data_IF_068315627901
#
_entry.id   IF_068315627901
#
_cell.length_a   1.000
_cell.length_b   1.000
_cell.length_c   1.000
_cell.angle_alpha   90.00
_cell.angle_beta   90.00
_cell.angle_gamma   90.00
#
_symmetry.space_group_name_H-M   'P 1'
#
loop_
_entity.id
_entity.type
_entity.pdbx_description
1 polymer ?
#
# COMPACT_ATOMS: atom_id res chain seq x y z
N UNK A 1 -8.47 -26.87 2.67
CA UNK A 1 -7.66 -27.62 2.26
C UNK A 1 -6.71 -26.31 1.12
N UNK A 2 -6.64 -25.14 0.99
CA UNK A 2 -6.40 -23.91 0.27
C UNK A 2 -5.02 -24.78 -0.48
N UNK A 3 -4.97 -24.38 -1.86
CA UNK A 3 -3.48 -24.53 -2.09
C UNK A 3 -1.95 -23.57 -1.41
N UNK A 4 -1.30 -23.94 -1.14
CA UNK A 4 -0.30 -22.81 -0.77
C UNK A 4 0.25 -22.24 -1.80
N UNK A 5 0.37 -20.22 -1.81
CA UNK A 5 0.55 -19.47 -2.92
C UNK A 5 1.96 -19.93 -3.26
N UNK A 6 1.79 -20.61 -4.33
CA UNK A 6 3.04 -21.09 -5.04
C UNK A 6 3.45 -19.57 -5.58
N UNK A 7 5.21 -19.44 -5.44
CA UNK A 7 6.00 -18.34 -5.81
C UNK A 7 5.71 -18.82 -8.05
N UNK A 8 5.49 -17.55 -8.34
CA UNK A 8 5.92 -18.10 -10.01
C UNK A 8 6.71 -18.79 -10.73
N UNK A 9 6.97 -19.00 -11.79
CA UNK A 9 7.96 -19.72 -12.68
C UNK A 9 9.13 -18.65 -12.87
N UNK A 10 10.37 -18.81 -12.65
CA UNK A 10 11.29 -17.84 -13.10
C UNK A 10 11.68 -17.00 -14.55
N UNK A 11 10.29 -17.50 -15.30
CA UNK A 11 10.53 -17.32 -16.81
C UNK A 11 9.80 -15.95 -17.12
N UNK A 12 9.01 -15.41 -16.15
CA UNK A 12 8.26 -14.25 -16.66
C UNK A 12 8.87 -12.82 -15.81
N UNK A 13 8.99 -11.84 -16.34
CA UNK A 13 9.61 -10.65 -16.44
C UNK A 13 9.55 -10.58 -14.91
N UNK A 14 11.29 -10.62 -13.66
CA UNK A 14 10.69 -10.14 -12.57
C UNK A 14 10.31 -8.73 -12.48
N UNK A 15 9.72 -8.61 -11.17
CA UNK A 15 9.70 -7.31 -10.44
C UNK A 15 10.86 -7.21 -9.74
N UNK A 16 11.50 -6.09 -9.81
CA UNK A 16 12.33 -5.72 -9.29
C UNK A 16 11.86 -4.75 -8.27
N UNK A 17 12.71 -5.24 -6.62
CA UNK A 17 12.39 -4.62 -5.35
C UNK A 17 13.39 -3.51 -4.83
N UNK A 18 12.86 -2.33 -5.18
CA UNK A 18 14.52 -0.62 -4.78
C UNK A 18 14.32 -0.77 -3.47
N UNK A 19 15.08 -0.39 -2.39
CA UNK A 19 14.56 0.98 -1.42
C UNK A 19 14.79 1.81 -2.02
N UNK A 20 13.70 2.82 -1.45
CA UNK A 20 13.19 3.96 -1.81
C UNK A 20 14.56 4.87 -1.24
N UNK A 21 15.10 5.52 -2.43
CA UNK A 21 15.97 6.86 -2.04
C UNK A 21 15.59 8.30 -2.08
N UNK A 22 16.12 9.33 -2.02
CA UNK A 22 15.76 10.75 -1.76
C UNK A 22 15.28 10.87 -3.62
N UNK A 23 16.22 10.21 -4.37
CA UNK A 23 16.40 10.64 -6.09
C UNK A 23 14.86 9.90 -6.70
N UNK A 24 13.94 9.20 -6.05
CA UNK A 24 13.05 8.88 -6.86
C UNK A 24 12.13 9.30 -6.06
N UNK A 25 12.12 10.80 -5.36
CA UNK A 25 10.80 11.11 -4.49
C UNK A 25 10.22 11.72 -5.95
N UNK A 26 10.04 12.25 -6.53
CA UNK A 26 9.38 13.15 -7.79
C UNK A 26 8.93 12.14 -8.28
N UNK A 27 9.36 10.71 -8.81
CA UNK A 27 8.79 9.35 -9.42
C UNK A 27 8.02 8.78 -8.64
N UNK A 28 7.74 9.13 -6.95
CA UNK A 28 7.17 8.68 -6.18
C UNK A 28 5.27 9.38 -6.22
N UNK A 29 5.98 10.70 -6.34
CA UNK A 29 4.64 11.08 -5.96
C UNK A 29 4.28 11.52 -7.12
N UNK A 30 4.96 11.36 -8.13
CA UNK A 30 3.87 11.66 -9.95
C UNK A 30 3.00 10.51 -9.64
N UNK A 31 3.96 8.79 -9.19
CA UNK A 31 2.84 7.56 -9.34
C UNK A 31 2.09 7.74 -8.43
N UNK A 32 2.20 8.06 -7.34
CA UNK A 32 0.68 8.08 -6.28
C UNK A 32 -0.03 8.67 -6.81
N UNK A 33 0.28 10.00 -7.58
CA UNK A 33 -1.21 10.70 -7.73
C UNK A 33 -2.01 9.90 -9.59
N UNK A 34 -0.95 9.31 -10.05
CA UNK A 34 -2.20 8.42 -10.86
C UNK A 34 -2.02 7.15 -10.70
N UNK A 35 -2.26 6.86 -9.46
CA UNK A 35 -2.49 5.21 -9.20
C UNK A 35 -4.22 4.51 -8.76
N UNK A 36 -4.07 3.60 -8.69
CA UNK A 36 -5.66 3.41 -8.29
C UNK A 36 -5.80 3.78 -6.73
N UNK A 37 -5.24 3.82 -6.17
CA UNK A 37 -5.37 3.58 -4.32
C UNK A 37 -4.53 4.46 -3.71
N UNK A 38 -3.85 4.86 -4.32
CA UNK A 38 -2.85 6.30 -3.70
C UNK A 38 -3.92 7.33 -3.03
N UNK A 39 -3.23 8.08 -1.95
CA UNK A 39 -3.78 9.21 -1.12
C UNK A 39 -2.61 10.13 -1.21
N UNK A 40 -2.90 11.42 -0.17
CA UNK A 40 -1.87 12.13 0.13
C UNK A 40 -1.08 11.26 1.17
N UNK A 41 -1.28 10.67 1.95
CA UNK A 41 -0.94 9.86 2.59
C UNK A 41 0.29 8.70 2.10
N UNK A 42 0.39 8.06 1.07
CA UNK A 42 1.51 7.65 0.64
C UNK A 42 2.47 8.35 0.19
N UNK A 43 2.46 9.99 -0.20
CA UNK A 43 3.07 10.59 -0.97
C UNK A 43 4.23 10.58 0.08
N UNK A 44 5.94 11.36 -0.11
CA UNK A 44 6.95 11.35 0.13
C UNK A 44 7.18 12.87 0.86
N UNK A 45 6.46 13.49 -0.14
CA UNK A 45 5.83 14.92 0.56
C UNK A 45 4.70 14.89 1.81
N UNK A 46 3.73 14.43 2.05
CA UNK A 46 3.38 14.00 3.21
C UNK A 46 3.98 13.23 3.93
N UNK A 47 5.00 11.83 3.86
CA UNK A 47 5.94 11.24 4.73
C UNK A 47 6.60 11.74 5.11
N UNK A 48 7.04 13.12 4.73
CA UNK A 48 8.26 14.08 5.23
C UNK A 48 7.90 15.04 6.58
N UNK A 49 7.17 14.90 6.66
CA UNK A 49 6.57 16.35 7.63
C UNK A 49 6.83 15.80 8.98
N UNK A 50 7.00 14.47 9.44
CA UNK A 50 7.91 13.83 10.55
C UNK A 50 9.30 14.43 10.94
N UNK A 51 9.87 14.97 12.24
CA UNK A 51 10.70 15.05 12.35
C UNK A 51 11.78 13.88 11.75
N UNK A 52 13.04 14.48 11.09
CA UNK A 52 13.94 13.26 11.19
C UNK A 52 14.15 12.26 12.31
N UNK A 53 14.53 11.15 11.85
CA UNK A 53 14.76 9.65 12.79
C UNK A 53 13.54 9.13 13.47
N UNK A 54 12.34 9.73 13.54
CA UNK A 54 10.95 9.67 13.90
C UNK A 54 10.88 8.04 13.73
N UNK A 55 11.35 7.97 12.55
CA UNK A 55 10.87 6.39 11.86
C UNK A 55 11.99 5.94 10.97
N UNK A 56 12.74 4.89 10.90
CA UNK A 56 13.74 3.96 9.71
C UNK A 56 12.86 3.78 8.69
N UNK A 57 12.88 4.84 7.78
CA UNK A 57 12.12 4.13 6.16
C UNK A 57 12.57 2.99 5.36
N UNK A 58 11.72 2.45 5.00
CA UNK A 58 12.00 0.64 4.72
C UNK A 58 10.91 0.70 3.10
N UNK A 59 10.76 2.00 2.99
CA UNK A 59 9.50 1.82 1.78
C UNK A 59 10.28 1.45 0.24
N UNK A 60 9.31 0.89 -0.48
CA UNK A 60 10.38 0.19 -1.82
C UNK A 60 9.33 0.36 -2.87
N UNK A 61 9.74 0.68 -3.81
CA UNK A 61 9.48 0.63 -5.20
C UNK A 61 9.98 -0.72 -6.28
N UNK A 62 9.08 -1.27 -6.56
CA UNK A 62 8.39 -1.99 -7.41
C UNK A 62 8.32 -1.84 -9.11
N UNK A 63 9.88 -2.11 -10.03
CA UNK A 63 9.95 -1.96 -10.93
C UNK A 63 10.03 -3.28 -12.06
N UNK A 64 9.09 -2.96 -13.36
CA UNK A 64 8.78 -4.04 -13.89
C UNK A 64 9.97 -3.90 -15.16
N UNK A 65 11.20 -4.03 -15.47
CA UNK A 65 12.42 -3.13 -16.46
C UNK A 65 12.09 -1.91 -15.77
N UNK A 66 11.80 -0.96 -16.38
CA UNK A 66 11.93 0.32 -16.39
C UNK A 66 10.68 0.99 -15.73
N UNK A 67 9.93 0.48 -15.90
CA UNK A 67 8.36 0.98 -15.36
C UNK A 67 8.08 0.55 -13.95
N UNK A 68 7.69 1.09 -13.19
CA UNK A 68 7.14 1.46 -11.80
C UNK A 68 5.83 0.90 -11.58
N UNK A 69 5.57 0.02 -11.21
CA UNK A 69 4.48 -0.63 -11.07
C UNK A 69 3.47 -0.81 -9.99
N UNK A 70 4.03 -0.27 -8.23
CA UNK A 70 4.27 -0.43 -7.05
C UNK A 70 5.20 0.58 -6.64
N UNK A 71 4.48 1.15 -5.41
CA UNK A 71 5.43 1.69 -3.98
C UNK A 71 4.49 1.18 -3.09
N UNK A 72 5.23 1.54 -2.50
CA UNK A 72 5.11 0.49 -0.80
C UNK A 72 5.50 2.04 0.77
N UNK A 73 5.50 2.79 0.90
CA UNK A 73 5.65 3.39 2.08
C UNK A 73 5.44 2.75 3.21
N UNK A 74 7.07 2.40 4.00
CA UNK A 74 7.14 1.63 4.70
C UNK A 74 7.83 2.16 5.79
N UNK A 75 8.16 1.55 6.74
CA UNK A 75 9.40 1.66 8.00
C UNK A 75 9.46 0.63 8.83
N UNK A 76 10.83 0.36 9.13
CA UNK A 76 10.91 -0.57 10.34
C UNK A 76 10.31 -0.52 11.47
N UNK A 77 9.77 -1.42 12.14
CA UNK A 77 9.33 -1.38 13.01
C UNK A 77 9.94 -2.67 14.15
N UNK A 78 10.54 -2.15 15.14
CA UNK A 78 11.21 -2.96 16.08
C UNK A 78 10.29 -3.37 17.55
N UNK A 79 9.67 -4.69 17.27
CA UNK A 79 8.88 -5.54 18.56
C UNK A 79 10.20 -6.28 18.84
N UNK A 80 10.24 -6.06 19.95
CA UNK A 80 11.11 -6.98 21.01
C UNK A 80 12.64 -6.99 20.56
N UNK A 81 12.87 -8.77 19.89
CA UNK A 81 14.09 -8.92 19.34
C UNK A 81 13.89 -9.07 17.91
N UNK A 82 12.56 -8.62 17.28
CA UNK A 82 12.19 -8.56 15.96
C UNK A 82 12.30 -7.67 15.07
N UNK A 83 12.17 -7.53 13.91
CA UNK A 83 12.09 -6.44 12.96
C UNK A 83 10.78 -6.76 11.64
N UNK A 84 9.81 -5.69 11.88
CA UNK A 84 8.44 -5.43 10.98
C UNK A 84 8.59 -4.80 9.40
N UNK A 85 8.39 -5.13 8.63
CA UNK A 85 8.37 -4.10 7.51
C UNK A 85 6.63 -3.99 7.55
N UNK A 86 6.47 -2.52 8.32
CA UNK A 86 5.16 -2.29 8.37
C UNK A 86 4.90 -0.99 7.18
N UNK A 87 3.61 -1.10 7.26
CA UNK A 87 2.97 0.67 6.82
C UNK A 87 3.71 1.22 7.21
N UNK A 88 3.85 2.67 6.63
CA UNK A 88 4.59 3.91 7.49
C UNK A 88 4.12 4.47 7.98
N UNK A 89 4.58 4.21 9.84
CA UNK A 89 3.69 4.72 10.96
C UNK A 89 3.23 6.32 11.18
N UNK A 90 3.40 6.85 9.98
CA UNK A 90 3.48 8.09 9.86
C UNK A 90 2.12 8.42 9.14
N UNK A 91 1.52 7.46 8.45
CA UNK A 91 0.45 7.67 7.46
C UNK A 91 -0.66 7.15 7.97
N UNK A 92 -1.82 7.72 8.01
CA UNK A 92 -3.13 6.59 8.07
C UNK A 92 -3.79 5.14 7.62
N UNK A 93 -3.22 5.43 6.19
CA UNK A 93 -3.11 4.47 5.50
C UNK A 93 -1.90 4.35 4.69
N UNK A 94 -1.37 3.57 4.57
CA UNK A 94 0.09 3.24 4.44
C UNK A 94 0.35 1.79 3.34
N UNK A 95 -0.38 1.67 3.10
CA UNK A 95 -0.59 -0.06 2.17
C UNK A 95 -0.14 0.40 0.94
N UNK A 96 0.10 -1.06 0.10
CA UNK A 96 0.54 -0.71 -1.25
C UNK A 96 -0.17 0.11 -1.90
N UNK A 97 0.52 0.42 -2.76
CA UNK A 97 -0.10 1.41 -4.19
C UNK A 97 0.46 0.65 -5.31
N UNK A 98 -0.31 0.55 -6.49
CA UNK A 98 -0.57 0.42 -7.44
C UNK A 98 -0.83 1.12 -8.85
N UNK A 99 -0.14 0.41 -9.92
CA UNK A 99 -1.24 1.07 -11.15
C UNK A 99 -2.25 0.85 -11.29
N UNK A 100 -2.90 1.66 -12.30
CA UNK A 100 -4.25 1.33 -12.37
C UNK A 100 -4.80 0.25 -13.54
N UNK A 101 -3.62 -0.13 -14.23
CA UNK A 101 -3.77 -1.31 -15.32
C UNK A 101 -2.98 -2.23 -14.27
N UNK A 102 -2.64 -2.76 -13.25
CA UNK A 102 -1.94 -3.90 -12.91
C UNK A 102 -2.72 -5.19 -12.54
N UNK A 103 -2.37 -5.73 -13.71
CA UNK A 103 -2.95 -7.18 -14.25
C UNK A 103 -2.87 -8.09 -12.59
N UNK A 104 -3.83 -8.89 -12.32
CA UNK A 104 -4.02 -9.86 -11.17
C UNK A 104 -2.85 -10.79 -11.28
N UNK A 105 -1.82 -11.29 -12.68
CA UNK A 105 -1.05 -12.35 -12.39
C UNK A 105 0.35 -11.02 -12.02
N UNK A 106 0.26 -9.53 -12.48
CA UNK A 106 1.58 -8.73 -11.76
C UNK A 106 1.50 -8.21 -10.61
N UNK A 107 0.24 -8.57 -9.96
CA UNK A 107 -0.06 -8.34 -8.39
C UNK A 107 0.12 -9.42 -7.83
N UNK A 108 0.28 -10.64 -8.32
CA UNK A 108 0.49 -12.05 -8.03
C UNK A 108 1.82 -12.17 -7.15
N UNK A 109 2.69 -11.84 -9.09
CA UNK A 109 4.11 -11.47 -8.85
C UNK A 109 4.71 -10.23 -8.08
N UNK A 110 4.06 -9.58 -7.63
CA UNK A 110 4.41 -8.13 -6.75
C UNK A 110 4.42 -8.90 -5.31
N UNK A 111 3.30 -9.50 -5.02
CA UNK A 111 3.09 -10.05 -3.17
C UNK A 111 4.33 -10.90 -3.12
N UNK A 112 4.38 -11.94 -4.26
CA UNK A 112 5.65 -12.86 -4.23
C UNK A 112 7.06 -12.49 -3.81
N UNK A 113 7.40 -10.96 -4.93
CA UNK A 113 8.60 -10.45 -4.26
C UNK A 113 8.50 -9.68 -3.44
N UNK A 114 7.82 -9.36 -2.48
CA UNK A 114 7.70 -8.59 -1.27
C UNK A 114 7.78 -9.67 0.05
N UNK A 115 7.24 -10.48 -0.33
CA UNK A 115 7.78 -11.77 0.88
C UNK A 115 9.39 -11.80 0.51
N UNK A 116 9.39 -12.27 -1.14
CA UNK A 116 11.06 -12.51 -0.96
C UNK A 116 12.04 -11.96 -0.24
N UNK A 117 11.56 -10.71 -0.49
CA UNK A 117 12.40 -9.49 -0.19
C UNK A 117 12.42 -8.90 1.25
N UNK A 118 11.27 -9.67 1.52
CA UNK A 118 10.92 -9.64 3.00
C UNK A 118 12.18 -10.42 4.43
N UNK A 119 11.81 -11.64 3.51
CA UNK A 119 12.66 -12.57 4.09
C UNK A 119 14.35 -12.50 3.66
N UNK A 120 14.76 -11.93 2.70
CA UNK A 120 16.26 -11.72 2.31
C UNK A 120 16.66 -10.62 3.25
N UNK A 121 15.63 -9.94 3.67
CA UNK A 121 16.23 -8.99 4.99
C UNK A 121 15.54 -9.25 6.16
N UNK A 122 15.38 -10.53 6.66
CA UNK A 122 15.08 -10.32 7.79
C UNK A 122 13.69 -10.43 8.46
N UNK A 123 12.67 -9.82 7.55
CA UNK A 123 11.90 -9.31 8.42
C UNK A 123 11.31 -10.33 9.38
N UNK A 124 10.58 -10.53 10.47
CA UNK A 124 9.37 -11.42 10.77
C UNK A 124 8.15 -11.57 10.37
N UNK A 125 7.82 -10.38 9.98
CA UNK A 125 6.70 -9.81 9.48
C UNK A 125 6.49 -8.79 8.51
N UNK A 126 5.04 -8.90 7.74
CA UNK A 126 4.61 -7.98 7.44
C UNK A 126 2.97 -7.20 7.91
N UNK A 127 3.32 -6.16 8.34
CA UNK A 127 1.88 -5.53 8.34
C UNK A 127 1.78 -4.46 7.32
N UNK A 128 0.49 -4.28 6.69
CA UNK A 128 -0.32 -3.07 5.95
C UNK A 128 -1.63 -2.63 6.34
N UNK A 129 -1.53 -1.35 5.79
CA UNK A 129 -2.86 -0.65 6.08
C UNK A 129 -3.34 -0.10 5.26
N UNK A 130 -4.37 -0.92 4.44
CA UNK A 130 -4.75 -0.70 2.80
C UNK A 130 -6.09 1.06 3.19
N UNK A 131 -5.89 1.59 2.16
CA UNK A 131 -6.69 2.42 2.40
C UNK A 131 -7.99 1.90 2.41
N UNK A 132 -9.08 2.33 2.44
CA UNK A 132 -10.39 2.04 2.44
C UNK A 132 -10.84 2.47 0.95
N UNK A 133 -11.83 1.68 0.65
CA UNK A 133 -12.13 1.11 -1.38
C UNK A 133 -12.89 2.27 -1.44
N UNK A 134 -13.48 3.32 -1.03
CA UNK A 134 -13.94 4.55 -1.33
C UNK A 134 -13.04 5.61 -2.22
N UNK A 135 -11.66 5.74 -1.65
CA UNK A 135 -10.47 6.61 -2.45
C UNK A 135 -10.44 5.20 -3.42
N UNK A 136 -10.16 4.96 -3.77
CA UNK A 136 -9.74 4.28 -5.00
C UNK A 136 -10.37 4.43 -5.84
N UNK A 137 -9.98 5.09 -7.12
CA UNK A 137 -10.09 5.44 -8.41
C UNK A 137 -10.85 4.52 -9.39
N UNK A 138 -10.09 3.15 -9.14
CA UNK A 138 -11.53 1.57 -10.04
C UNK A 138 -11.94 0.87 -8.80
N UNK A 139 -12.74 0.32 -8.48
CA UNK A 139 -13.32 -0.69 -7.79
C UNK A 139 -12.72 -1.60 -7.90
N UNK A 140 -11.55 -2.28 -7.44
CA UNK A 140 -11.17 -3.65 -7.15
C UNK A 140 -10.64 -4.16 -5.74
N UNK A 141 -10.63 -5.51 -5.94
CA UNK A 141 -10.41 -6.17 -4.69
C UNK A 141 -9.19 -7.66 -5.45
N UNK A 142 -8.84 -7.31 -5.84
CA UNK A 142 -7.34 -8.04 -6.40
C UNK A 142 -6.65 -8.15 -5.30
N UNK A 143 -5.58 -7.08 -4.65
CA UNK A 143 -4.72 -7.20 -4.22
C UNK A 143 -5.65 -7.94 -2.41
N UNK A 144 -6.80 -7.51 -2.11
CA UNK A 144 -6.89 -8.13 -1.06
C UNK A 144 -7.18 -10.11 -0.94
N UNK A 145 -7.94 -10.16 -2.07
CA UNK A 145 -7.74 -11.26 -2.44
C UNK A 145 -6.19 -12.10 -2.02
N UNK A 146 -5.15 -11.35 -3.20
CA UNK A 146 -4.00 -12.13 -3.24
C UNK A 146 -2.88 -12.16 -1.90
N UNK A 147 -3.40 -10.88 -1.37
CA UNK A 147 -2.83 -11.19 0.33
C UNK A 147 -3.50 -11.83 1.14
N UNK A 148 -4.72 -12.16 1.02
CA UNK A 148 -5.37 -13.38 1.64
C UNK A 148 -5.07 -14.74 1.42
N UNK A 149 -4.59 -15.20 0.06
CA UNK A 149 -4.44 -16.04 -0.48
C UNK A 149 -2.81 -16.43 -0.09
N UNK A 150 -2.01 -15.43 0.07
CA UNK A 150 -0.81 -15.39 0.71
C UNK A 150 -0.33 -15.76 2.04
N UNK A 151 -1.34 -16.10 2.84
CA UNK A 151 -1.50 -16.03 3.91
C UNK A 151 -1.47 -14.96 5.18
N UNK A 152 -1.92 -13.58 4.60
CA UNK A 152 -2.15 -12.28 5.57
C UNK A 152 -3.18 -12.71 6.04
N UNK A 153 -3.25 -11.93 7.50
CA UNK A 153 -4.45 -12.19 8.05
C UNK A 153 -5.13 -10.75 8.83
N UNK A 154 -6.12 -10.14 8.66
CA UNK A 154 -6.55 -9.54 9.18
C UNK A 154 -6.40 -8.94 11.16
N UNK A 155 -5.31 -7.87 11.39
CA UNK A 155 -5.03 -7.46 12.45
C UNK A 155 -5.85 -6.42 13.02
N UNK A 156 -6.46 -5.25 12.70
CA UNK A 156 -7.25 -4.66 13.05
C UNK A 156 -8.24 -4.05 12.10
N UNK A 157 -9.02 -4.12 12.36
CA UNK A 157 -10.37 -3.09 11.07
C UNK A 157 -11.19 -1.92 12.09
N UNK A 158 -10.86 -0.99 11.08
CA UNK A 158 -11.39 0.26 11.11
C UNK A 158 -12.99 0.34 10.47
N UNK A 159 -13.62 1.42 11.34
CA UNK A 159 -14.99 1.99 10.35
C UNK A 159 -14.33 3.18 10.19
N UNK A 160 -14.62 3.39 8.17
CA UNK A 160 -14.66 4.52 8.15
C UNK A 160 -16.44 5.13 7.13
N UNK A 161 -16.26 6.08 7.87
CA UNK A 161 -17.28 6.94 7.40
C UNK A 161 -17.40 7.91 6.66
N UNK A 162 -18.62 7.82 5.18
CA UNK A 162 -17.62 8.79 4.29
C UNK A 162 -19.26 9.01 3.95
N UNK A 163 -19.16 10.81 3.73
CA UNK A 163 -20.60 11.15 3.08
C UNK A 163 -20.33 11.76 1.59
N UNK A 164 -21.41 11.41 0.63
CA UNK A 164 -20.95 11.41 -0.87
C UNK A 164 -21.55 13.02 -1.08
N UNK A 165 -20.82 14.55 -0.96
CA UNK A 165 -21.22 15.86 -1.00
C UNK A 165 -21.91 15.88 -3.01
N UNK A 166 -21.19 14.64 -3.48
CA UNK A 166 -22.38 15.05 -4.72
C UNK A 166 -24.25 15.49 -5.22
N UNK A 167 -24.26 14.51 -3.73
CA UNK A 167 -25.61 14.21 -4.12
C UNK A 167 -26.30 15.07 -2.55
N UNK A 168 -25.61 16.62 -2.26
CA UNK A 168 -25.85 16.89 -1.51
C UNK A 168 -27.03 18.50 -2.26
N UNK A 169 -27.70 18.67 -1.31
CA UNK A 169 -28.82 20.21 -1.65
C UNK A 169 -27.30 21.31 -2.02
N UNK A 170 -27.43 22.04 -2.51
CA UNK A 170 -26.69 23.42 -2.60
C UNK A 170 -27.29 24.38 -1.54
N UNK A 171 -27.90 24.30 -0.49
CA UNK A 171 -28.68 24.59 0.92
C UNK A 171 -28.09 23.53 1.61
N UNK A 172 -26.65 23.72 2.05
CA UNK A 172 -25.90 22.85 3.04
C UNK A 172 -26.58 22.65 3.80
N UNK A 173 -27.61 23.28 4.97
CA UNK A 173 -28.30 23.00 6.07
C UNK A 173 -29.37 22.36 6.08
N UNK A 174 -30.18 22.03 4.73
CA UNK A 174 -31.52 21.17 4.26
C UNK A 174 -30.66 19.46 4.50
N UNK A 175 -29.36 19.44 3.86
CA UNK A 175 -28.93 18.08 4.10
C UNK A 175 -28.77 17.32 5.46
N UNK A 176 -29.35 18.10 6.50
CA UNK A 176 -28.97 17.69 8.13
C UNK A 176 -30.27 17.75 8.88
N UNK A 177 -30.62 16.41 9.33
CA UNK A 177 -32.03 16.57 10.00
C UNK A 177 -31.68 16.47 11.68
N UNK A 178 -31.82 17.60 12.93
CA UNK A 178 -31.59 17.39 13.67
C UNK A 178 -32.81 16.02 14.57
N UNK A 179 -32.98 15.11 13.98
CA UNK A 179 -33.52 14.07 14.46
C UNK A 179 -32.23 13.09 15.42
N UNK A 180 -33.12 13.20 16.73
CA UNK A 180 -31.76 11.93 17.58
C UNK A 180 -32.63 10.87 18.16
#
# INVERSE_FOLDING_TARGET
MSAAFQPPRAAEALIDVVPYEEKYRQLWDDFVAQSNQGTLFHTRAFLAYHPPDRFTDASLLFFKKEKLLAVFPAANLRVEATELLRSHPGASFGGLVTTLDMTMRELEHLIGRLLAYSRSQKYSAIELTLPPRIYFSQASQELEFLLYRAGFRYHQRELTHFLDLRSFNQNFSENFSAEF
#
